data_IF_793615034557
#
_entry.id   IF_793615034557
#
_cell.length_a   1.000
_cell.length_b   1.000
_cell.length_c   1.000
_cell.angle_alpha   90.00
_cell.angle_beta   90.00
_cell.angle_gamma   90.00
#
_symmetry.space_group_name_H-M   'P 1'
#
loop_
_entity.id
_entity.type
_entity.pdbx_description
1 polymer ?
#
# COMPACT_ATOMS: atom_id res chain seq x y z
N UNK A 1 -2.73 -0.51 -19.81
CA UNK A 1 -3.13 0.06 -19.18
C UNK A 1 -2.98 1.76 -19.56
N UNK A 2 -3.91 2.74 -20.08
CA UNK A 2 -4.06 3.43 -20.63
C UNK A 2 -4.08 4.66 -19.25
N UNK A 3 -3.00 5.63 -18.92
CA UNK A 3 -2.77 6.89 -17.94
C UNK A 3 -4.23 7.46 -18.53
N UNK A 4 -4.73 8.21 -17.39
CA UNK A 4 -5.99 9.15 -17.48
C UNK A 4 -5.73 9.87 -17.59
N UNK A 5 -5.29 11.06 -18.23
CA UNK A 5 -4.46 12.34 -18.55
C UNK A 5 -5.88 13.19 -17.39
N UNK A 6 -6.80 13.02 -17.53
CA UNK A 6 -7.63 14.20 -16.65
C UNK A 6 -7.60 13.49 -15.38
N UNK A 7 -7.19 12.12 -14.80
CA UNK A 7 -7.03 11.35 -13.38
C UNK A 7 -5.89 12.21 -13.41
N UNK A 8 -4.62 11.94 -13.63
CA UNK A 8 -3.39 12.25 -13.10
C UNK A 8 -3.64 13.91 -13.05
N UNK A 9 -4.41 14.73 -13.79
CA UNK A 9 -4.30 16.11 -13.37
C UNK A 9 -4.87 16.17 -11.78
N UNK A 10 -5.94 15.58 -12.01
CA UNK A 10 -6.87 15.55 -10.38
C UNK A 10 -5.64 14.75 -9.25
N UNK A 11 -4.90 13.96 -9.53
CA UNK A 11 -3.92 13.37 -8.96
C UNK A 11 -2.48 14.87 -8.38
N UNK A 12 -2.02 15.19 -9.42
CA UNK A 12 -1.53 16.46 -9.41
C UNK A 12 -2.11 17.58 -8.59
N UNK A 13 -2.78 17.97 -8.86
CA UNK A 13 -3.66 19.09 -7.84
C UNK A 13 -4.01 18.90 -6.61
N UNK A 14 -4.74 17.66 -6.30
CA UNK A 14 -4.80 17.44 -5.04
C UNK A 14 -3.66 17.42 -4.32
N UNK A 15 -2.28 16.58 -4.82
CA UNK A 15 -1.33 16.97 -4.10
C UNK A 15 -0.30 18.16 -3.79
N UNK A 16 -0.60 19.16 -4.69
CA UNK A 16 0.06 20.17 -5.03
C UNK A 16 -0.78 20.75 -3.58
N UNK A 17 -2.39 20.64 -3.57
CA UNK A 17 -2.94 21.54 -2.59
C UNK A 17 -3.03 21.24 -1.25
N UNK A 18 -2.45 19.58 -1.13
CA UNK A 18 -2.50 19.18 0.13
C UNK A 18 -0.89 19.45 0.54
N UNK A 19 0.33 19.49 -0.61
CA UNK A 19 1.42 20.08 0.34
C UNK A 19 1.72 21.03 0.83
N UNK A 20 0.68 22.67 0.34
CA UNK A 20 0.34 24.04 1.09
C UNK A 20 0.30 23.75 2.55
N UNK A 21 -1.05 22.59 2.86
CA UNK A 21 -1.42 22.39 3.86
C UNK A 21 -0.47 21.46 4.98
N UNK A 22 -0.34 20.57 4.82
CA UNK A 22 0.51 19.18 5.21
C UNK A 22 1.61 18.53 4.82
N UNK A 23 2.17 17.95 5.20
CA UNK A 23 3.37 17.06 4.69
C UNK A 23 2.55 15.96 3.91
N UNK A 24 2.65 15.95 2.57
CA UNK A 24 2.52 14.63 1.66
C UNK A 24 3.33 13.42 0.96
N UNK A 25 4.77 13.48 1.93
CA UNK A 25 5.93 12.49 1.58
C UNK A 25 6.25 12.33 2.93
N UNK A 26 6.51 10.72 3.48
CA UNK A 26 6.72 10.51 4.70
C UNK A 26 8.00 9.81 4.21
N UNK A 27 9.14 10.01 4.27
CA UNK A 27 10.34 8.60 4.38
C UNK A 27 10.44 7.86 5.52
N UNK A 28 10.35 6.52 5.52
CA UNK A 28 9.88 5.66 6.33
C UNK A 28 11.34 4.96 6.99
N UNK A 29 12.41 5.59 6.05
CA UNK A 29 14.15 5.90 7.23
C UNK A 29 14.40 6.37 7.42
N UNK A 30 15.44 6.33 8.88
CA UNK A 30 15.80 7.71 9.90
C UNK A 30 16.67 7.99 8.26
N UNK A 31 17.56 9.28 8.38
CA UNK A 31 18.87 9.63 8.34
C UNK A 31 20.01 8.82 8.92
N UNK A 32 19.59 8.36 9.67
CA UNK A 32 21.38 7.24 10.13
C UNK A 32 20.59 6.10 9.71
N UNK A 33 19.55 5.21 9.24
CA UNK A 33 19.32 3.99 7.95
C UNK A 33 19.49 4.37 6.49
N UNK A 34 19.66 5.84 5.94
CA UNK A 34 19.87 6.13 4.73
C UNK A 34 21.31 6.14 4.69
N UNK A 35 22.02 6.80 5.47
CA UNK A 35 23.75 7.20 5.77
C UNK A 35 24.28 5.31 5.50
N UNK A 36 23.97 4.60 6.34
CA UNK A 36 24.35 3.13 6.47
C UNK A 36 23.97 2.14 5.04
N UNK A 37 22.48 2.90 4.15
CA UNK A 37 22.61 1.86 3.23
C UNK A 37 21.19 3.25 2.23
N UNK A 38 21.87 3.85 1.61
CA UNK A 38 21.60 4.64 0.46
C UNK A 38 20.09 4.31 -0.64
N UNK A 39 20.17 2.83 -0.30
CA UNK A 39 19.02 2.47 -1.44
C UNK A 39 17.80 2.87 -0.63
N UNK A 40 17.40 3.13 0.53
CA UNK A 40 16.47 3.38 1.15
C UNK A 40 15.99 4.79 1.45
N UNK A 41 16.95 5.79 0.87
CA UNK A 41 16.77 7.46 0.31
C UNK A 41 14.96 7.86 -0.46
N UNK A 42 14.54 7.25 -1.25
CA UNK A 42 13.64 7.41 -1.92
C UNK A 42 12.41 6.41 -1.52
N UNK A 43 12.66 5.74 -0.34
CA UNK A 43 11.55 4.72 0.18
C UNK A 43 10.90 5.70 1.17
N UNK A 44 9.48 5.67 1.17
CA UNK A 44 8.58 6.18 1.73
C UNK A 44 7.08 6.09 1.18
N UNK A 45 5.91 7.13 1.96
CA UNK A 45 4.94 6.75 2.11
C UNK A 45 3.76 8.16 1.24
N UNK A 46 3.34 8.22 -0.15
CA UNK A 46 2.54 9.34 -0.35
C UNK A 46 1.80 9.38 0.68
N UNK A 47 1.15 10.06 1.24
CA UNK A 47 -0.42 10.35 2.15
C UNK A 47 -1.44 11.33 1.42
N UNK A 48 -2.39 10.66 0.86
CA UNK A 48 -4.16 11.38 0.84
C UNK A 48 -4.51 10.89 1.75
N UNK A 49 -4.63 12.36 2.73
CA UNK A 49 -5.61 12.66 3.91
C UNK A 49 -6.88 12.81 3.66
N UNK A 50 -8.04 11.76 4.57
CA UNK A 50 -9.19 11.87 4.60
C UNK A 50 -9.33 12.36 6.16
N UNK A 51 -10.48 12.00 6.56
CA UNK A 51 -10.68 12.64 7.30
C UNK A 51 -9.99 12.10 8.90
N UNK A 52 -10.05 13.05 10.63
CA UNK A 52 -9.35 12.73 11.63
C UNK A 52 -10.12 11.49 11.86
N UNK A 53 -8.79 10.79 12.29
CA UNK A 53 -8.76 9.72 13.20
C UNK A 53 -9.57 8.48 12.14
N UNK A 54 -10.07 8.56 11.13
CA UNK A 54 -10.35 7.53 10.11
C UNK A 54 -9.38 6.43 9.96
N UNK A 55 -10.43 5.09 9.83
CA UNK A 55 -9.26 3.90 8.97
C UNK A 55 -8.59 4.07 7.97
N UNK A 56 -7.20 3.62 7.62
CA UNK A 56 -6.39 4.00 6.84
C UNK A 56 -6.20 2.95 5.82
N UNK A 57 -5.73 2.93 4.62
CA UNK A 57 -5.09 1.64 3.76
C UNK A 57 -3.59 2.11 3.34
N UNK A 58 -2.67 1.22 3.00
CA UNK A 58 -2.24 1.03 2.24
C UNK A 58 -1.79 0.44 1.18
N UNK A 59 -1.41 1.32 0.16
CA UNK A 59 -1.30 0.59 -1.31
C UNK A 59 -0.26 0.52 -1.63
N UNK A 60 0.16 -0.57 -2.58
CA UNK A 60 1.33 -1.35 -2.89
C UNK A 60 1.40 -1.46 -5.02
N UNK A 61 1.86 -0.91 -5.39
CA UNK A 61 2.05 -0.95 -6.79
C UNK A 61 2.36 -2.33 -7.15
N UNK A 62 1.63 -2.72 -8.59
CA UNK A 62 2.39 -3.49 -9.37
C UNK A 62 3.86 -2.86 -10.18
N UNK A 63 4.15 -3.94 -10.77
CA UNK A 63 5.80 -3.62 -11.65
C UNK A 63 6.59 -4.71 -11.39
N UNK A 64 6.11 -5.87 -11.62
CA UNK A 64 6.68 -7.44 -11.34
C UNK A 64 8.11 -7.22 -10.49
N UNK A 65 8.32 -6.29 -9.63
CA UNK A 65 9.32 -6.27 -8.80
C UNK A 65 10.33 -5.51 -9.65
N UNK A 66 10.05 -5.03 -10.83
CA UNK A 66 11.01 -3.97 -11.83
C UNK A 66 11.06 -2.30 -11.73
N UNK A 67 9.88 -2.52 -11.51
CA UNK A 67 10.08 -0.48 -10.90
C UNK A 67 8.54 -0.12 -10.17
N UNK A 68 8.40 0.82 -9.99
CA UNK A 68 6.56 1.07 -8.85
C UNK A 68 6.09 1.91 -10.07
N UNK A 69 5.10 1.64 -10.35
CA UNK A 69 3.89 1.76 -10.86
C UNK A 69 2.74 3.07 -9.97
N UNK A 70 3.23 3.82 -9.34
CA UNK A 70 2.35 4.04 -8.49
C UNK A 70 1.33 5.02 -8.94
N UNK A 71 1.65 6.51 -9.93
CA UNK A 71 0.79 6.89 -10.73
C UNK A 71 -0.15 6.43 -11.40
N UNK A 72 -0.04 5.74 -11.93
CA UNK A 72 -1.42 4.91 -12.53
C UNK A 72 -1.84 3.40 -11.87
N UNK A 73 -1.52 3.01 -11.17
CA UNK A 73 -1.96 2.21 -10.14
C UNK A 73 -2.50 2.44 -9.17
N UNK A 74 -1.92 2.67 -7.84
CA UNK A 74 -2.28 3.26 -6.34
C UNK A 74 -2.24 5.09 -6.41
N UNK A 75 -2.46 5.84 -7.23
CA UNK A 75 -2.44 7.04 -6.88
C UNK A 75 -4.52 7.52 -6.96
N UNK A 76 -4.49 7.02 -8.34
CA UNK A 76 -6.00 6.65 -8.80
C UNK A 76 -7.28 6.35 -7.54
N UNK A 77 -6.76 4.52 -7.13
CA UNK A 77 -7.61 4.38 -5.87
C UNK A 77 -7.32 5.43 -4.29
N UNK A 78 -5.57 5.99 -4.00
CA UNK A 78 -5.77 6.24 -2.72
C UNK A 78 -6.88 7.77 -2.87
N UNK A 79 -6.40 8.43 -3.92
CA UNK A 79 -7.15 9.63 -4.13
C UNK A 79 -8.76 9.40 -3.97
N UNK A 80 -9.32 8.59 -4.48
CA UNK A 80 -10.93 8.13 -4.51
C UNK A 80 -11.22 7.62 -2.99
N UNK A 81 -10.75 7.56 -2.53
CA UNK A 81 -10.15 6.78 -0.93
C UNK A 81 -10.59 7.71 0.14
N UNK A 82 -9.23 8.51 -0.36
CA UNK A 82 -9.39 9.61 0.71
C UNK A 82 -10.94 10.54 0.65
N UNK A 83 -11.23 11.06 -0.83
CA UNK A 83 -12.61 11.77 -1.03
C UNK A 83 -13.66 11.23 -0.06
N UNK A 84 -13.59 9.74 0.09
CA UNK A 84 -14.71 9.09 0.56
C UNK A 84 -14.31 9.75 2.62
N UNK A 85 -13.11 9.62 2.67
CA UNK A 85 -13.21 10.24 4.27
C UNK A 85 -12.17 9.14 4.93
N UNK A 86 -11.47 7.97 3.93
CA UNK A 86 -10.80 7.22 4.63
C UNK A 86 -9.05 8.02 4.32
N UNK A 87 -8.23 7.34 5.11
CA UNK A 87 -6.70 8.00 4.83
C UNK A 87 -6.16 7.26 4.14
N UNK A 88 -5.78 7.42 3.02
CA UNK A 88 -4.95 6.59 2.24
C UNK A 88 -3.40 6.91 1.78
N UNK A 89 -2.46 5.97 1.78
CA UNK A 89 -0.88 5.74 2.26
C UNK A 89 -0.57 5.01 0.54
N UNK A 90 0.01 5.76 0.09
CA UNK A 90 1.20 4.68 -1.17
C UNK A 90 2.66 4.65 -0.76
N UNK A 91 2.58 3.43 -0.94
CA UNK A 91 4.24 2.73 -0.40
C UNK A 91 5.20 3.12 -1.57
N UNK A 92 6.16 3.92 -2.05
CA UNK A 92 7.47 3.51 -2.94
C UNK A 92 8.06 3.07 -1.95
N UNK A 93 8.31 1.88 -2.62
CA UNK A 93 9.08 0.46 -1.89
C UNK A 93 10.27 0.69 -2.97
N UNK A 94 11.55 -0.45 -2.01
CA UNK A 94 12.32 -0.55 -2.89
C UNK A 94 12.02 -2.36 -3.79
N UNK A 95 11.86 -2.40 -4.85
CA UNK A 95 11.90 -3.36 -5.20
C UNK A 95 12.78 -4.72 -5.09
N UNK A 96 14.02 -4.39 -4.67
CA UNK A 96 14.53 -5.77 -3.67
C UNK A 96 14.23 -6.08 -3.21
N UNK A 97 13.68 -5.60 -1.75
CA UNK A 97 13.29 -5.63 -0.58
C UNK A 97 11.53 -4.64 -0.52
N UNK A 98 10.91 -5.66 -1.10
CA UNK A 98 9.30 -5.41 -1.26
C UNK A 98 8.61 -5.77 0.34
N UNK A 99 8.86 -6.62 0.99
CA UNK A 99 7.93 -7.12 2.15
C UNK A 99 8.60 -6.71 3.77
N UNK A 100 9.98 -6.33 3.47
CA UNK A 100 11.04 -5.35 4.34
C UNK A 100 10.24 -3.43 4.43
N UNK A 101 10.31 -3.04 3.12
CA UNK A 101 9.17 -1.90 3.00
C UNK A 101 7.97 -1.56 3.46
N UNK A 102 7.44 -2.86 2.98
CA UNK A 102 5.82 -2.89 3.76
C UNK A 102 5.57 -3.12 4.85
N UNK A 103 6.45 -3.82 6.13
CA UNK A 103 6.39 -3.92 6.97
C UNK A 103 6.94 -2.74 8.03
N UNK A 104 7.63 -2.21 6.93
CA UNK A 104 8.13 -0.58 8.10
C UNK A 104 7.40 0.25 7.91
N UNK A 105 6.88 0.32 6.32
CA UNK A 105 5.64 1.23 6.43
C UNK A 105 4.42 0.58 7.59
N UNK A 106 4.25 -0.25 7.52
CA UNK A 106 2.98 -0.35 8.48
C UNK A 106 3.47 0.03 10.02
N UNK A 107 4.83 -0.32 10.57
CA UNK A 107 5.20 0.32 11.66
C UNK A 107 5.31 1.31 11.64
N UNK A 108 5.81 2.42 11.24
CA UNK A 108 5.94 3.66 11.11
C UNK A 108 4.51 4.38 11.28
N UNK A 109 3.50 4.06 10.15
CA UNK A 109 1.77 4.52 10.33
C UNK A 109 1.69 4.44 11.73
N UNK A 110 1.63 3.09 12.17
CA UNK A 110 1.41 2.31 13.64
C UNK A 110 1.97 3.83 14.62
N UNK A 111 3.31 3.42 14.58
CA UNK A 111 4.03 4.55 15.65
C UNK A 111 3.68 5.82 15.69
N UNK A 112 3.54 6.34 14.42
CA UNK A 112 3.33 8.29 14.01
C UNK A 112 1.54 8.14 13.99
N UNK A 113 0.37 7.32 14.20
CA UNK A 113 -0.87 7.16 14.27
C UNK A 113 -1.15 9.03 14.85
N UNK A 114 -0.70 9.17 16.05
CA UNK A 114 -1.15 10.35 16.62
C UNK A 114 -1.26 11.44 15.70
N UNK A 115 -0.06 11.74 15.09
CA UNK A 115 0.59 12.58 14.52
C UNK A 115 -0.06 12.56 12.31
N UNK A 116 -0.21 11.95 12.25
CA UNK A 116 -0.81 11.33 11.10
C UNK A 116 -2.24 11.78 11.04
N UNK A 117 -2.77 11.21 12.63
CA UNK A 117 -4.53 11.78 12.47
C UNK A 117 -5.65 10.11 12.12
N UNK A 118 -4.42 9.13 12.32
CA UNK A 118 -5.33 7.81 11.78
C UNK A 118 -5.70 7.10 12.55
N UNK A 119 -6.11 5.92 12.60
CA UNK A 119 -7.00 5.17 13.58
C UNK A 119 -5.71 3.79 13.11
N UNK A 120 -5.33 3.38 14.07
CA UNK A 120 -4.14 2.54 14.04
C UNK A 120 -4.32 1.30 13.99
N UNK A 121 -5.66 1.12 14.67
CA UNK A 121 -6.44 -0.53 14.84
C UNK A 121 -6.34 -1.23 13.63
N UNK A 122 -7.36 0.05 12.79
CA UNK A 122 -8.37 -0.50 11.67
C UNK A 122 -7.42 -0.08 10.47
N UNK A 123 -7.07 -0.84 9.13
CA UNK A 123 -6.53 -0.85 8.28
C UNK A 123 -6.54 -2.21 7.23
N UNK A 124 -6.35 -1.33 5.84
CA UNK A 124 -6.06 -2.16 4.83
C UNK A 124 -4.88 -2.50 4.40
N UNK A 125 -4.80 -3.84 3.39
CA UNK A 125 -3.30 -3.51 2.44
C UNK A 125 -4.07 -3.80 1.00
N UNK A 126 -3.46 -2.85 0.12
CA UNK A 126 -4.03 -3.10 -1.22
C UNK A 126 -2.98 -3.16 -1.90
N UNK A 127 -3.34 -4.31 -3.10
CA UNK A 127 -2.09 -4.36 -4.32
C UNK A 127 -2.84 -4.29 -5.49
N UNK A 128 -1.70 -4.31 -6.69
CA UNK A 128 -2.18 -4.62 -7.62
C UNK A 128 -0.96 -5.23 -8.17
N UNK A 129 -1.19 -6.84 -8.90
CA UNK A 129 -0.46 -7.76 -9.34
C UNK A 129 0.66 -7.98 -8.60
N UNK A 130 1.99 -7.45 -8.40
CA UNK A 130 3.02 -7.58 -7.62
C UNK A 130 3.10 -6.89 -6.26
N UNK A 131 2.18 -5.83 -6.25
CA UNK A 131 1.92 -5.53 -4.81
C UNK A 131 0.61 -5.66 -4.21
N UNK A 132 -0.26 -7.06 -5.11
CA UNK A 132 -0.86 -7.75 -4.21
C UNK A 132 -0.12 -9.00 -3.68
N UNK A 133 0.66 -8.92 -4.32
CA UNK A 133 1.62 -10.34 -3.67
C UNK A 133 2.70 -9.76 -2.40
N UNK A 134 2.32 -8.46 -2.18
CA UNK A 134 2.75 -8.02 -1.30
C UNK A 134 1.78 -7.60 -0.09
N UNK A 135 0.89 -7.47 -0.35
CA UNK A 135 -0.30 -7.48 0.60
C UNK A 135 -0.88 -8.44 1.04
N UNK A 136 -0.88 -9.26 0.14
CA UNK A 136 -1.31 -10.77 0.59
C UNK A 136 -0.44 -11.69 1.56
N UNK A 137 0.84 -11.25 1.34
CA UNK A 137 2.25 -12.01 2.42
C UNK A 137 1.79 -11.79 3.71
N UNK A 138 1.87 -9.88 4.45
CA UNK A 138 1.84 -9.07 5.36
C UNK A 138 0.38 -8.99 5.69
N UNK A 139 -0.59 -9.01 5.01
CA UNK A 139 -1.93 -9.56 5.46
C UNK A 139 -2.20 -10.75 6.34
N UNK A 140 -1.04 -11.89 6.53
CA UNK A 140 -1.18 -12.88 6.91
C UNK A 140 -0.79 -12.61 8.22
N UNK A 141 -0.95 -13.06 9.30
CA UNK A 141 -0.86 -12.78 10.66
C UNK A 141 0.72 -13.23 11.16
N UNK A 142 0.98 -14.45 10.69
CA UNK A 142 1.93 -14.85 11.03
C UNK A 142 3.38 -14.65 10.42
N UNK A 143 3.11 -13.85 9.41
CA UNK A 143 3.98 -13.26 8.50
C UNK A 143 4.31 -11.51 8.80
N UNK A 144 3.30 -11.14 9.27
CA UNK A 144 3.11 -9.75 9.74
C UNK A 144 4.13 -9.77 10.98
N UNK A 145 3.98 -10.69 12.24
CA UNK A 145 3.96 -10.71 13.39
C UNK A 145 5.88 -10.94 13.50
N UNK A 146 6.13 -11.71 12.38
CA UNK A 146 7.75 -11.85 11.81
C UNK A 146 8.23 -11.11 11.64
N UNK A 147 7.78 -9.69 11.08
CA UNK A 147 8.18 -8.68 10.31
C UNK A 147 8.23 -7.33 11.68
N UNK A 148 7.39 -7.40 12.66
CA UNK A 148 6.80 -6.35 13.34
C UNK A 148 6.24 -6.49 14.65
N UNK A 149 6.43 -8.10 15.01
CA UNK A 149 6.00 -7.98 16.44
C UNK A 149 4.85 -8.14 16.91
N UNK A 150 4.24 -8.77 17.96
CA UNK A 150 2.87 -8.75 18.25
C UNK A 150 1.81 -7.49 18.08
N UNK A 151 2.82 -6.21 18.50
CA UNK A 151 1.63 -5.25 18.92
C UNK A 151 0.69 -4.75 18.16
N UNK A 152 1.27 -5.01 16.76
CA UNK A 152 0.47 -4.35 15.42
C UNK A 152 -0.78 -5.55 15.32
N UNK A 153 -1.91 -4.68 14.91
CA UNK A 153 -2.51 -5.30 14.54
C UNK A 153 -3.21 -6.58 13.42
N UNK A 154 -3.41 -7.28 12.83
CA UNK A 154 -3.37 -7.56 11.65
C UNK A 154 -4.51 -6.62 10.75
N UNK A 155 -4.22 -6.46 9.62
CA UNK A 155 -5.45 -5.61 8.75
C UNK A 155 -6.62 -6.56 8.58
N UNK A 156 -7.58 -5.47 8.91
CA UNK A 156 -8.59 -6.28 8.58
C UNK A 156 -9.56 -6.54 7.65
N UNK A 157 -8.66 -6.43 6.05
CA UNK A 157 -8.80 -6.50 4.91
C UNK A 157 -7.95 -6.24 3.76
N UNK A 158 -7.74 -7.53 2.98
CA UNK A 158 -6.63 -7.32 1.94
C UNK A 158 -7.56 -7.48 0.79
N UNK A 159 -7.12 -6.41 0.02
CA UNK A 159 -7.70 -6.26 -1.51
C UNK A 159 -6.36 -6.67 -2.50
N UNK A 160 -6.56 -7.51 -3.64
CA UNK A 160 -5.82 -8.14 -4.64
C UNK A 160 -6.53 -7.72 -5.57
N UNK A 161 -5.60 -7.28 -6.41
CA UNK A 161 -6.01 -7.05 -8.01
C UNK A 161 -5.01 -7.86 -9.00
N UNK A 162 -5.79 -8.33 -10.06
CA UNK A 162 -4.57 -9.13 -10.69
C UNK A 162 -3.69 -9.32 -10.81
N UNK A 163 -3.30 -10.44 -9.89
CA UNK A 163 -2.21 -11.46 -9.70
C UNK A 163 -2.51 -12.77 -9.52
N UNK A 164 -2.03 -13.44 -10.21
CA UNK A 164 -1.90 -14.95 -9.89
C UNK A 164 -1.09 -15.43 -8.34
N UNK A 165 -1.30 -14.78 -7.73
CA UNK A 165 -0.68 -15.08 -6.01
C UNK A 165 -2.15 -15.76 -5.28
N UNK A 166 -1.96 -17.37 -5.41
CA UNK A 166 -2.93 -18.30 -5.06
C UNK A 166 -2.77 -18.83 -3.34
N UNK A 167 -1.96 -18.18 -2.91
CA UNK A 167 -1.48 -19.11 -1.73
C UNK A 167 -2.49 -19.24 -0.85
N UNK A 168 -2.99 -19.62 -0.16
CA UNK A 168 -4.12 -19.55 0.93
C UNK A 168 -4.04 -19.86 2.25
N UNK A 169 -3.70 -19.45 3.46
CA UNK A 169 -3.93 -20.31 5.22
C UNK A 169 -4.73 -19.50 5.75
N UNK A 170 -4.80 -20.07 6.89
CA UNK A 170 -6.02 -19.92 7.60
C UNK A 170 -5.40 -18.37 8.67
N UNK A 171 -3.78 -18.08 8.77
CA UNK A 171 -3.50 -16.79 9.30
C UNK A 171 -3.96 -15.78 8.43
N UNK A 172 -4.25 -15.82 7.13
CA UNK A 172 -4.11 -14.65 6.20
C UNK A 172 -6.22 -13.80 6.91
N UNK A 173 -5.80 -12.17 6.89
CA UNK A 173 -6.87 -11.75 7.05
C UNK A 173 -8.00 -11.72 5.80
N UNK A 174 -9.20 -11.39 5.86
CA UNK A 174 -10.17 -11.56 4.64
C UNK A 174 -9.93 -10.94 3.92
N UNK A 175 -9.85 -11.67 2.63
CA UNK A 175 -8.95 -11.01 1.33
C UNK A 175 -10.46 -11.04 -0.08
N UNK A 176 -10.76 -9.81 -0.38
CA UNK A 176 -11.37 -9.91 -1.64
C UNK A 176 -10.36 -9.46 -2.99
N UNK A 177 -10.38 -10.59 -3.92
CA UNK A 177 -9.53 -10.85 -5.01
C UNK A 177 -10.35 -10.66 -6.36
N UNK A 178 -9.76 -9.62 -7.34
CA UNK A 178 -10.64 -9.45 -8.57
C UNK A 178 -9.54 -9.76 -9.68
N UNK A 179 -9.55 -9.77 -11.11
CA UNK A 179 -8.98 -10.31 -12.12
C UNK A 179 -9.94 -10.16 -12.89
N UNK A 180 -9.34 -9.63 -14.09
CA UNK A 180 -10.26 -9.23 -15.86
C UNK A 180 -10.53 -10.74 -15.94
N UNK A 181 -11.64 -11.07 -16.87
CA UNK A 181 -11.84 -11.74 -17.25
C UNK A 181 -11.46 -12.42 -18.84
N UNK A 182 -10.82 -11.56 -19.12
CA UNK A 182 -9.60 -11.07 -20.67
C UNK A 182 -8.04 -10.92 -20.29
N UNK A 183 -7.69 -10.89 -18.92
CA UNK A 183 -6.41 -10.97 -18.51
C UNK A 183 -5.81 -12.14 -18.72
N UNK A 184 -4.88 -11.88 -20.02
CA UNK A 184 -3.78 -12.63 -20.92
C UNK A 184 -2.66 -13.07 -19.97
N UNK A 185 -2.31 -12.09 -18.56
CA UNK A 185 -1.29 -12.37 -18.02
C UNK A 185 -1.28 -13.28 -16.64
N UNK A 186 -2.75 -12.77 -16.11
CA UNK A 186 -3.21 -13.76 -15.27
C UNK A 186 -4.50 -14.80 -15.50
N UNK A 187 -4.39 -16.01 -15.48
CA UNK A 187 -5.55 -16.86 -15.45
C UNK A 187 -6.56 -16.41 -14.16
N UNK A 188 -8.26 -15.99 -14.33
CA UNK A 188 -8.75 -16.04 -13.53
C UNK A 188 -9.38 -16.91 -13.28
N UNK A 189 -8.60 -17.97 -13.46
CA UNK A 189 -8.64 -19.66 -12.59
C UNK A 189 -7.90 -19.65 -11.44
N UNK A 190 -6.64 -19.22 -11.58
CA UNK A 190 -5.90 -19.33 -10.52
C UNK A 190 -6.42 -17.90 -9.43
N UNK A 191 -7.12 -16.62 -10.01
CA UNK A 191 -7.81 -16.16 -8.45
C UNK A 191 -8.69 -16.78 -7.74
N UNK A 192 -9.55 -17.57 -8.52
CA UNK A 192 -10.66 -18.29 -8.33
C UNK A 192 -10.49 -19.37 -7.59
N UNK A 193 -9.08 -20.14 -7.07
CA UNK A 193 -9.02 -20.74 -6.16
C UNK A 193 -8.42 -20.52 -4.84
N UNK A 194 -8.14 -18.25 -4.98
CA UNK A 194 -8.08 -18.22 -3.50
C UNK A 194 -9.46 -17.76 -2.72
#
# INVERSE_FOLDING_TARGET
SCIQVSQTIKIIQKLNEDGQKHTIFYPIYSKTEIMKDPSKKDTGLFFFKGNDNAPFAIFNEGGGFMYVGAMHDSFPHALELSQRGYNAFVLIYRVSHPYVDLARAISFIYDHASLLKVDKNHYSLWGGSAGARMAATLGNKKVLVSYVGNDIPQSDAVIMQYTGYNHISLYDAPTYACVGSDDYIVDAADMKKR
#
